data_IF_018488456688
#
_entry.id   IF_018488456688
#
_cell.length_a   1.000
_cell.length_b   1.000
_cell.length_c   1.000
_cell.angle_alpha   90.00
_cell.angle_beta   90.00
_cell.angle_gamma   90.00
#
_symmetry.space_group_name_H-M   'P 1'
#
loop_
_entity.id
_entity.type
_entity.pdbx_description
1 polymer ?
2 polymer ?
3 water ?
#
# COMPACT_ATOMS: atom_id res chain seq x y z
N UNK A 11 -12.63 -1.99 13.45
CA UNK A 11 -11.46 -2.12 12.51
C UNK A 11 -10.29 -2.86 13.19
N UNK A 12 -10.32 -4.21 13.20
CA UNK A 12 -9.38 -5.00 14.02
C UNK A 12 -7.91 -4.89 13.56
N UNK A 13 -6.99 -4.98 14.52
CA UNK A 13 -5.57 -4.68 14.26
C UNK A 13 -4.97 -5.40 13.05
N UNK A 14 -5.31 -6.67 12.89
CA UNK A 14 -4.75 -7.47 11.81
C UNK A 14 -5.21 -7.01 10.43
N UNK A 15 -6.42 -6.45 10.37
CA UNK A 15 -6.93 -5.93 9.12
C UNK A 15 -6.37 -4.54 8.89
N UNK A 16 -6.21 -3.79 9.97
CA UNK A 16 -5.51 -2.54 9.86
C UNK A 16 -4.18 -2.78 9.13
N UNK A 17 -3.49 -3.88 9.50
CA UNK A 17 -2.17 -4.22 8.96
C UNK A 17 -2.26 -4.68 7.52
N UNK A 18 -3.19 -5.57 7.20
CA UNK A 18 -3.40 -5.97 5.81
C UNK A 18 -3.64 -4.78 4.86
N UNK A 19 -4.47 -3.86 5.34
CA UNK A 19 -4.88 -2.73 4.57
C UNK A 19 -3.67 -1.84 4.31
N UNK A 20 -3.04 -1.38 5.40
CA UNK A 20 -1.84 -0.53 5.30
C UNK A 20 -0.74 -1.18 4.47
N UNK A 21 -0.53 -2.47 4.67
CA UNK A 21 0.52 -3.17 3.89
C UNK A 21 0.17 -3.25 2.40
N UNK A 22 -1.13 -3.30 2.13
CA UNK A 22 -1.60 -3.27 0.76
C UNK A 22 -1.30 -1.92 0.12
N UNK A 23 -1.47 -0.85 0.88
CA UNK A 23 -1.17 0.49 0.38
C UNK A 23 0.30 0.70 0.18
N UNK A 24 1.06 0.14 1.11
CA UNK A 24 2.52 0.20 0.98
C UNK A 24 3.00 -0.59 -0.22
N UNK A 25 2.54 -1.85 -0.35
CA UNK A 25 2.97 -2.69 -1.45
C UNK A 25 2.60 -2.10 -2.82
N UNK A 26 1.38 -1.54 -2.91
CA UNK A 26 0.88 -0.98 -4.19
C UNK A 26 1.68 0.27 -4.58
N UNK A 27 2.07 1.05 -3.58
CA UNK A 27 2.90 2.25 -3.83
C UNK A 27 4.30 1.90 -4.34
N UNK A 28 4.84 0.79 -3.84
CA UNK A 28 6.12 0.32 -4.30
C UNK A 28 5.97 -0.23 -5.69
N UNK A 29 4.96 -1.06 -5.88
CA UNK A 29 4.56 -1.48 -7.24
C UNK A 29 4.50 -0.28 -8.20
N UNK A 30 3.81 0.77 -7.78
CA UNK A 30 3.76 2.00 -8.63
C UNK A 30 5.13 2.53 -8.96
N UNK A 31 5.95 2.61 -7.92
CA UNK A 31 7.29 3.22 -8.08
C UNK A 31 8.11 2.46 -9.07
N UNK A 32 8.07 1.14 -8.93
CA UNK A 32 8.97 0.31 -9.67
C UNK A 32 8.34 -0.24 -10.94
N UNK A 33 7.20 -0.91 -10.83
CA UNK A 33 6.62 -1.51 -12.04
C UNK A 33 6.01 -0.43 -13.00
N UNK A 34 5.33 0.55 -12.43
CA UNK A 34 4.76 1.66 -13.23
C UNK A 34 5.64 2.89 -13.37
N UNK A 35 6.88 2.81 -12.91
CA UNK A 35 7.80 3.89 -13.11
C UNK A 35 7.31 5.21 -12.56
N UNK A 36 6.63 5.16 -11.45
CA UNK A 36 6.33 6.39 -10.73
C UNK A 36 7.52 6.92 -9.97
N UNK A 37 8.43 7.50 -10.75
CA UNK A 37 9.66 8.08 -10.34
C UNK A 37 9.48 9.29 -9.49
N UNK A 38 8.23 9.71 -9.32
CA UNK A 38 7.93 10.81 -8.45
C UNK A 38 7.69 10.37 -6.99
N UNK A 39 7.50 9.08 -6.75
CA UNK A 39 7.26 8.52 -5.45
C UNK A 39 8.58 8.24 -4.63
N UNK A 40 8.52 8.39 -3.30
CA UNK A 40 9.71 8.29 -2.50
C UNK A 40 10.04 6.85 -2.06
N UNK A 41 11.06 6.79 -1.21
CA UNK A 41 11.66 5.54 -0.73
C UNK A 41 10.72 4.75 0.15
N UNK A 42 10.97 3.46 0.39
CA UNK A 42 10.12 2.59 1.22
C UNK A 42 9.88 3.01 2.60
N UNK A 43 10.83 3.75 3.17
CA UNK A 43 10.68 4.22 4.55
C UNK A 43 9.67 5.34 4.66
N UNK A 44 9.73 6.29 3.75
CA UNK A 44 8.70 7.37 3.69
C UNK A 44 7.32 6.79 3.40
N UNK A 45 7.30 5.76 2.56
CA UNK A 45 6.06 5.10 2.27
C UNK A 45 5.50 4.48 3.54
N UNK A 46 6.35 3.82 4.33
CA UNK A 46 5.89 3.24 5.62
C UNK A 46 5.44 4.28 6.65
N UNK A 47 6.22 5.34 6.77
CA UNK A 47 5.88 6.54 7.56
C UNK A 47 4.46 7.04 7.26
N UNK A 48 4.13 7.14 5.97
CA UNK A 48 2.81 7.65 5.55
C UNK A 48 1.72 6.73 6.08
N UNK A 49 1.92 5.45 5.89
CA UNK A 49 0.92 4.51 6.29
C UNK A 49 0.69 4.62 7.79
N UNK A 50 1.78 4.75 8.51
CA UNK A 50 1.69 4.88 9.95
C UNK A 50 0.97 6.16 10.32
N UNK A 51 1.34 7.27 9.66
CA UNK A 51 0.66 8.55 9.89
C UNK A 51 -0.82 8.46 9.66
N UNK A 52 -1.16 7.72 8.62
CA UNK A 52 -2.52 7.48 8.20
C UNK A 52 -3.33 6.66 9.23
N UNK A 53 -2.71 5.66 9.83
CA UNK A 53 -3.38 4.92 10.87
C UNK A 53 -3.60 5.84 12.11
N UNK A 54 -2.64 6.71 12.41
CA UNK A 54 -2.76 7.67 13.49
C UNK A 54 -3.89 8.67 13.25
N UNK A 55 -4.00 9.16 12.02
CA UNK A 55 -5.12 10.01 11.62
C UNK A 55 -6.43 9.34 11.96
N UNK A 56 -6.43 8.01 11.99
CA UNK A 56 -7.62 7.23 12.33
C UNK A 56 -7.68 6.86 13.80
N UNK A 57 -6.75 7.36 14.61
CA UNK A 57 -6.56 6.90 15.98
C UNK A 57 -6.43 5.39 16.07
N UNK A 58 -5.37 4.86 15.46
CA UNK A 58 -5.08 3.43 15.48
C UNK A 58 -3.78 3.21 16.25
N UNK A 59 -3.69 2.08 16.92
CA UNK A 59 -2.53 1.75 17.73
C UNK A 59 -1.41 1.16 16.86
N UNK A 60 -0.42 1.98 16.56
CA UNK A 60 0.58 1.58 15.59
C UNK A 60 1.68 0.77 16.24
N UNK A 61 1.60 0.70 17.56
CA UNK A 61 2.47 -0.12 18.37
C UNK A 61 2.28 -1.59 18.06
N UNK A 62 1.17 -1.94 17.43
CA UNK A 62 0.97 -3.33 16.99
C UNK A 62 1.46 -3.62 15.54
N UNK A 63 2.20 -2.69 14.93
CA UNK A 63 2.57 -2.81 13.50
C UNK A 63 3.95 -3.42 13.24
N UNK A 64 4.27 -4.45 14.02
CA UNK A 64 5.58 -5.10 13.98
C UNK A 64 5.78 -5.81 12.65
N UNK A 65 4.76 -6.54 12.22
CA UNK A 65 4.79 -7.31 10.99
C UNK A 65 4.60 -6.46 9.71
N UNK A 66 4.31 -5.17 9.85
CA UNK A 66 3.81 -4.39 8.72
C UNK A 66 4.85 -4.33 7.60
N UNK A 67 6.09 -3.90 7.90
CA UNK A 67 7.17 -3.84 6.90
C UNK A 67 7.36 -5.12 6.11
N UNK A 68 7.34 -6.27 6.80
CA UNK A 68 7.55 -7.54 6.15
C UNK A 68 6.35 -7.99 5.30
N UNK A 69 5.15 -7.75 5.80
CA UNK A 69 3.95 -8.12 5.05
C UNK A 69 3.89 -7.28 3.78
N UNK A 70 4.05 -5.97 3.92
CA UNK A 70 4.23 -5.09 2.75
C UNK A 70 5.18 -5.63 1.68
N UNK A 71 6.40 -6.01 2.09
CA UNK A 71 7.35 -6.53 1.14
C UNK A 71 6.88 -7.87 0.61
N UNK A 72 6.22 -8.69 1.43
CA UNK A 72 5.65 -9.97 0.93
C UNK A 72 4.50 -9.78 -0.10
N UNK A 73 3.62 -8.82 0.16
CA UNK A 73 2.57 -8.48 -0.82
C UNK A 73 3.18 -7.91 -2.10
N UNK A 74 4.19 -7.04 -2.01
CA UNK A 74 4.87 -6.56 -3.23
C UNK A 74 5.41 -7.68 -4.12
N UNK A 75 6.07 -8.67 -3.50
CA UNK A 75 6.61 -9.79 -4.30
C UNK A 75 5.47 -10.63 -4.84
N UNK A 76 4.37 -10.73 -4.11
CA UNK A 76 3.19 -11.46 -4.63
C UNK A 76 2.65 -10.81 -5.90
N UNK A 77 2.62 -9.49 -5.88
CA UNK A 77 2.16 -8.71 -7.02
C UNK A 77 3.01 -8.94 -8.24
N UNK A 78 4.31 -9.12 -8.04
CA UNK A 78 5.22 -9.30 -9.18
C UNK A 78 5.09 -10.64 -9.84
N UNK A 79 4.57 -11.62 -9.12
CA UNK A 79 4.37 -12.89 -9.73
C UNK A 79 2.89 -13.21 -9.85
N UNK A 80 2.06 -12.18 -9.75
CA UNK A 80 0.61 -12.35 -9.79
C UNK A 80 0.06 -12.70 -11.19
N UNK A 81 0.76 -12.37 -12.27
CA UNK A 81 0.23 -12.72 -13.61
C UNK A 81 -0.87 -11.83 -14.24
N UNK A 82 -1.56 -11.04 -13.43
CA UNK A 82 -2.27 -9.85 -13.95
C UNK A 82 -1.28 -8.93 -14.59
N UNK A 83 -1.54 -8.50 -15.86
CA UNK A 83 -0.44 -7.73 -16.44
C UNK A 83 -0.20 -6.42 -15.77
N UNK A 84 0.96 -5.87 -16.07
CA UNK A 84 1.42 -4.71 -15.43
C UNK A 84 0.56 -3.54 -15.87
N UNK A 85 0.18 -3.50 -17.16
CA UNK A 85 -0.62 -2.38 -17.69
C UNK A 85 -1.84 -2.29 -16.86
N UNK A 86 -2.44 -3.44 -16.56
CA UNK A 86 -3.68 -3.50 -15.77
C UNK A 86 -3.52 -3.12 -14.30
N UNK A 87 -2.44 -3.62 -13.69
CA UNK A 87 -2.22 -3.37 -12.25
C UNK A 87 -1.95 -1.88 -12.08
N UNK A 88 -1.15 -1.33 -12.98
CA UNK A 88 -0.84 0.12 -12.98
C UNK A 88 -2.06 1.03 -13.20
N UNK A 89 -2.98 0.63 -14.07
CA UNK A 89 -4.22 1.46 -14.32
C UNK A 89 -5.02 1.45 -13.00
N UNK A 90 -5.07 0.28 -12.41
CA UNK A 90 -5.84 0.12 -11.22
C UNK A 90 -5.29 0.95 -10.06
N UNK A 91 -3.98 0.83 -9.85
CA UNK A 91 -3.32 1.46 -8.68
C UNK A 91 -3.17 2.95 -8.87
N UNK A 92 -2.80 3.35 -10.07
CA UNK A 92 -2.76 4.79 -10.36
C UNK A 92 -3.99 5.58 -10.03
N UNK A 93 -5.14 4.94 -10.20
CA UNK A 93 -6.45 5.50 -9.88
C UNK A 93 -6.77 5.35 -8.38
N UNK A 94 -6.62 4.17 -7.78
CA UNK A 94 -7.14 3.99 -6.40
C UNK A 94 -6.25 4.59 -5.31
N UNK A 95 -5.01 4.90 -5.66
CA UNK A 95 -3.97 5.20 -4.67
C UNK A 95 -3.84 6.68 -4.42
N UNK A 96 -4.54 7.48 -5.20
CA UNK A 96 -4.38 8.93 -5.18
C UNK A 96 -4.39 9.63 -3.82
N UNK A 97 -5.34 9.31 -2.93
CA UNK A 97 -5.35 9.95 -1.58
C UNK A 97 -4.09 9.62 -0.74
N UNK A 98 -3.67 8.37 -0.79
CA UNK A 98 -2.39 7.92 -0.14
C UNK A 98 -1.16 8.65 -0.65
N UNK A 99 -1.08 8.78 -1.97
CA UNK A 99 0.03 9.44 -2.58
C UNK A 99 0.03 10.94 -2.29
N UNK A 100 -1.14 11.55 -2.25
CA UNK A 100 -1.26 12.92 -1.73
C UNK A 100 -0.72 12.98 -0.26
N UNK A 101 -1.11 12.02 0.57
CA UNK A 101 -0.60 11.92 1.95
C UNK A 101 0.94 11.95 1.98
N UNK A 102 1.56 11.15 1.11
CA UNK A 102 3.01 11.10 1.05
C UNK A 102 3.64 12.45 0.80
N UNK A 103 2.90 13.35 0.19
CA UNK A 103 3.50 14.62 -0.21
C UNK A 103 4.01 15.48 0.94
N UNK A 104 3.46 15.32 2.15
CA UNK A 104 3.90 16.13 3.32
C UNK A 104 4.91 15.50 4.27
N UNK A 105 5.31 14.25 4.04
CA UNK A 105 6.22 13.54 4.96
C UNK A 105 7.71 13.79 4.66
N UNK B 1 -3.82 -14.94 -6.67
CA UNK B 1 -4.45 -13.59 -6.80
C UNK B 1 -4.06 -12.54 -5.71
N UNK B 2 -2.76 -12.20 -5.63
CA UNK B 2 -2.25 -11.09 -4.79
C UNK B 2 -2.92 -9.76 -5.18
N UNK B 3 -3.00 -9.50 -6.49
CA UNK B 3 -3.52 -8.19 -6.98
C UNK B 3 -4.96 -7.97 -6.53
N UNK B 4 -5.78 -8.99 -6.74
CA UNK B 4 -7.17 -8.90 -6.37
C UNK B 4 -7.29 -8.65 -4.88
N UNK B 5 -6.55 -9.46 -4.10
CA UNK B 5 -6.43 -9.26 -2.65
C UNK B 5 -6.05 -7.85 -2.27
N UNK B 6 -5.00 -7.35 -2.92
CA UNK B 6 -4.49 -6.03 -2.62
C UNK B 6 -5.45 -4.92 -3.04
N UNK B 7 -6.02 -5.01 -4.25
CA UNK B 7 -7.00 -3.98 -4.75
C UNK B 7 -8.24 -3.97 -3.85
N UNK B 8 -8.69 -5.15 -3.48
CA UNK B 8 -9.76 -5.29 -2.49
C UNK B 8 -9.42 -4.56 -1.19
N UNK B 9 -8.24 -4.84 -0.63
CA UNK B 9 -7.86 -4.24 0.65
C UNK B 9 -7.83 -2.73 0.55
N UNK B 10 -7.23 -2.20 -0.52
CA UNK B 10 -7.21 -0.74 -0.77
C UNK B 10 -8.66 -0.20 -0.74
N UNK B 11 -9.57 -0.90 -1.45
CA UNK B 11 -11.01 -0.54 -1.47
C UNK B 11 -11.58 -0.48 -0.07
N UNK B 12 -11.34 -1.52 0.72
CA UNK B 12 -11.78 -1.52 2.11
C UNK B 12 -11.34 -0.25 2.78
N UNK B 13 -10.04 0.02 2.68
CA UNK B 13 -9.48 1.15 3.39
C UNK B 13 -10.24 2.43 3.06
N UNK B 14 -10.55 2.65 1.80
CA UNK B 14 -11.15 3.93 1.41
C UNK B 14 -12.70 3.89 1.45
N UNK B 15 -13.21 3.74 2.67
CA UNK B 15 -14.63 3.81 2.98
C UNK B 15 -14.84 4.82 4.09
#
# INVERSE_FOLDING_TARGET
KNTASRSAASVPANEQISQLASLVAASKYLRVQCERSDLPDDGTILKTAVNVAVQKGWDTGRYQSLPQLSENLYQGLLKDGTPKATQCSSFNRTMTPFLDAMRTVR
RTFRQVQSSISDFYD
#
